data_IF_287522022683
#
_entry.id   IF_287522022683
#
_cell.length_a   1.000
_cell.length_b   1.000
_cell.length_c   1.000
_cell.angle_alpha   90.00
_cell.angle_beta   90.00
_cell.angle_gamma   90.00
#
_symmetry.space_group_name_H-M   'P 1'
#
loop_
_entity.id
_entity.type
_entity.pdbx_description
1 polymer ?
#
# COMPACT_ATOMS: atom_id res chain seq x y z
N UNK A 1 -25.18 -5.88 -16.01
CA UNK A 1 -23.92 -5.41 -16.58
C UNK A 1 -22.63 -5.10 -15.95
N UNK A 2 -21.31 -5.94 -15.41
CA UNK A 2 -20.15 -5.30 -14.66
C UNK A 2 -19.83 -4.16 -15.94
N UNK A 3 -19.05 -3.66 -15.13
CA UNK A 3 -18.51 -2.30 -15.82
C UNK A 3 -17.24 -2.98 -16.15
N UNK A 4 -16.95 -3.64 -17.46
CA UNK A 4 -16.04 -4.18 -18.21
C UNK A 4 -14.66 -3.17 -18.25
N UNK A 5 -14.46 -2.01 -17.60
CA UNK A 5 -13.61 -0.88 -17.61
C UNK A 5 -12.86 -0.64 -16.46
N UNK A 6 -13.48 -1.82 -14.96
CA UNK A 6 -12.52 -1.64 -13.91
C UNK A 6 -11.70 -2.96 -14.35
N UNK A 7 -11.76 -3.46 -14.99
CA UNK A 7 -10.40 -4.51 -15.31
C UNK A 7 -9.15 -4.53 -16.38
N UNK A 8 -9.71 -3.19 -17.10
CA UNK A 8 -8.45 -2.65 -17.73
C UNK A 8 -7.40 -1.89 -17.09
N UNK A 9 -5.88 -2.23 -17.62
CA UNK A 9 -4.55 -1.64 -16.78
C UNK A 9 -5.15 -0.29 -17.74
N UNK A 10 -4.90 0.89 -16.84
CA UNK A 10 -5.13 2.51 -17.38
C UNK A 10 -3.43 2.68 -16.57
N UNK A 11 -3.05 3.30 -17.78
CA UNK A 11 -1.36 4.30 -17.89
C UNK A 11 -2.36 5.70 -17.12
N UNK A 12 -1.38 6.32 -16.02
CA UNK A 12 -1.80 7.60 -15.35
C UNK A 12 -0.30 7.99 -15.41
N UNK A 13 -0.07 9.38 -16.06
CA UNK A 13 1.13 10.11 -16.10
C UNK A 13 1.20 10.76 -14.98
N UNK A 14 2.26 11.40 -14.66
CA UNK A 14 2.69 12.05 -13.59
C UNK A 14 1.98 13.82 -14.07
N UNK A 15 1.72 13.68 -14.83
CA UNK A 15 1.06 15.06 -15.57
C UNK A 15 -0.70 14.91 -15.35
N UNK A 16 -1.24 13.66 -15.52
CA UNK A 16 -2.68 13.88 -15.03
C UNK A 16 -3.20 13.97 -14.09
N UNK A 17 -4.19 14.33 -13.60
CA UNK A 17 -5.04 15.01 -12.87
C UNK A 17 -5.66 13.43 -11.99
N UNK A 18 -5.43 12.75 -12.60
CA UNK A 18 -5.96 11.10 -11.36
C UNK A 18 -4.52 10.84 -10.92
N UNK A 19 -3.26 11.41 -11.07
CA UNK A 19 -2.08 11.29 -10.41
C UNK A 19 -2.04 11.35 -9.19
N UNK A 20 -1.58 10.12 -8.11
CA UNK A 20 -1.66 10.87 -6.84
C UNK A 20 -0.39 11.60 -6.31
N UNK A 21 -1.64 12.79 -5.79
CA UNK A 21 -0.58 14.39 -5.26
C UNK A 21 0.32 14.28 -5.07
N UNK A 22 0.38 13.23 -3.43
CA UNK A 22 1.58 13.55 -2.52
C UNK A 22 2.65 12.76 -3.44
N UNK A 23 2.46 11.77 -4.23
CA UNK A 23 3.60 11.27 -5.09
C UNK A 23 3.64 11.83 -6.15
N UNK A 24 3.57 12.73 -6.29
CA UNK A 24 3.98 13.93 -7.63
C UNK A 24 5.11 14.84 -6.71
N UNK A 25 4.86 14.84 -5.77
CA UNK A 25 5.73 15.46 -5.11
C UNK A 25 7.29 15.19 -5.08
N UNK A 26 7.03 13.71 -4.75
CA UNK A 26 8.68 13.06 -4.07
C UNK A 26 9.64 13.21 -5.27
N UNK A 27 11.02 13.52 -4.89
CA UNK A 27 12.03 12.79 -5.64
C UNK A 27 11.98 11.43 -6.32
N UNK A 28 12.35 11.68 -7.54
CA UNK A 28 12.24 10.07 -8.36
C UNK A 28 11.01 9.79 -8.20
N UNK A 29 9.58 10.59 -8.39
CA UNK A 29 8.21 9.64 -8.52
C UNK A 29 8.40 9.30 -10.36
N UNK A 30 7.64 8.29 -10.47
CA UNK A 30 7.18 7.30 -11.44
C UNK A 30 6.41 8.42 -12.29
N UNK A 31 7.21 8.39 -13.48
CA UNK A 31 5.92 9.46 -14.82
C UNK A 31 5.12 8.85 -15.62
N UNK A 32 5.19 7.37 -14.82
CA UNK A 32 4.10 6.59 -15.74
C UNK A 32 3.67 5.60 -14.19
N UNK A 33 2.61 5.48 -14.22
CA UNK A 33 1.84 4.19 -13.30
C UNK A 33 0.63 3.49 -13.94
N UNK A 34 0.89 2.23 -14.04
CA UNK A 34 -0.16 1.06 -14.06
C UNK A 34 -1.10 1.03 -13.30
N UNK A 35 -2.27 1.12 -13.55
CA UNK A 35 -3.32 1.68 -13.01
C UNK A 35 -4.35 0.80 -12.93
N UNK A 36 -5.22 -0.07 -11.82
CA UNK A 36 -6.41 -1.08 -12.40
C UNK A 36 -7.49 -0.71 -11.38
N UNK A 37 -8.41 -0.82 -11.39
CA UNK A 37 -9.25 -0.33 -10.53
C UNK A 37 -9.89 1.20 -11.00
N UNK A 38 -10.44 1.66 -9.64
CA UNK A 38 -11.36 3.17 -9.52
C UNK A 38 -9.78 3.96 -9.26
N UNK A 39 -9.45 4.52 -10.52
CA UNK A 39 -8.53 6.03 -10.69
C UNK A 39 -8.55 6.99 -9.60
N UNK A 40 -9.80 7.61 -9.33
CA UNK A 40 -9.80 8.41 -8.05
C UNK A 40 -9.72 8.32 -7.00
N UNK A 41 -9.42 6.99 -6.49
CA UNK A 41 -8.98 6.27 -5.09
C UNK A 41 -7.55 6.54 -5.10
N UNK A 42 -6.30 7.01 -6.07
CA UNK A 42 -5.26 7.48 -5.73
C UNK A 42 -5.23 9.19 -5.72
N UNK A 43 -6.42 10.02 -5.35
CA UNK A 43 -6.21 11.03 -5.68
C UNK A 43 -6.75 10.98 -3.66
N UNK A 44 -7.21 10.14 -3.20
CA UNK A 44 -7.88 10.32 -1.86
C UNK A 44 -6.42 10.63 -0.93
N UNK A 45 -6.97 11.20 0.65
CA UNK A 45 -6.33 11.24 1.58
C UNK A 45 -6.18 9.56 2.18
N UNK A 46 -5.01 8.84 2.26
CA UNK A 46 -4.60 7.26 2.89
C UNK A 46 -2.81 7.79 3.57
N UNK A 47 -2.95 6.62 4.70
CA UNK A 47 -2.42 6.48 5.68
C UNK A 47 -1.37 4.76 5.25
N UNK A 48 0.03 5.11 4.93
CA UNK A 48 0.58 4.04 4.78
C UNK A 48 0.47 2.82 6.06
N UNK A 49 0.34 1.44 5.56
CA UNK A 49 0.34 0.58 6.93
C UNK A 49 1.06 -0.72 6.57
N UNK A 50 2.34 -0.73 7.18
CA UNK A 50 3.08 -1.76 6.87
C UNK A 50 3.76 -2.58 7.71
N UNK A 51 4.35 -3.66 7.71
CA UNK A 51 4.77 -4.74 8.71
C UNK A 51 5.36 -5.89 8.30
N UNK A 52 5.36 -6.70 8.93
CA UNK A 52 5.89 -7.66 8.96
C UNK A 52 5.17 -8.79 8.09
N UNK A 53 5.77 -9.87 7.72
CA UNK A 53 5.28 -11.06 6.39
C UNK A 53 4.56 -12.09 7.15
N UNK A 54 5.11 -12.36 8.66
CA UNK A 54 4.37 -13.05 9.95
C UNK A 54 4.14 -12.87 10.97
N UNK A 55 2.92 -12.12 10.64
CA UNK A 55 2.32 -11.62 11.79
C UNK A 55 1.87 -12.24 13.13
N UNK A 56 1.91 -12.01 14.02
CA UNK A 56 1.47 -12.26 15.00
C UNK A 56 0.42 -12.28 15.88
N UNK A 57 -0.85 -13.02 16.55
CA UNK A 57 -2.15 -12.47 16.87
C UNK A 57 -2.54 -11.25 17.15
N UNK A 58 -1.56 -10.68 18.26
CA UNK A 58 -1.45 -9.41 18.92
C UNK A 58 -1.06 -8.25 17.41
N UNK A 59 -0.11 -8.72 17.01
CA UNK A 59 -0.12 -7.78 14.81
C UNK A 59 -1.08 -7.84 14.43
N UNK A 60 -2.07 -8.72 14.37
CA UNK A 60 -3.37 -9.19 13.61
C UNK A 60 -4.49 -7.78 14.38
N UNK A 61 -4.87 -8.10 16.00
CA UNK A 61 -5.55 -7.21 16.62
C UNK A 61 -5.13 -5.88 16.49
N UNK A 62 -3.91 -5.27 16.78
CA UNK A 62 -3.34 -3.75 16.77
C UNK A 62 -3.31 -3.15 14.65
N UNK A 63 -3.52 -4.39 14.11
CA UNK A 63 -3.33 -3.97 12.41
C UNK A 63 -5.08 -3.49 12.04
N UNK A 64 -5.85 -4.12 13.22
CA UNK A 64 -7.31 -4.15 12.74
C UNK A 64 -7.94 -2.38 13.40
N UNK A 65 -7.38 -2.30 14.93
CA UNK A 65 -7.31 -1.56 15.49
C UNK A 65 -7.10 0.09 14.72
N UNK A 66 -5.56 -0.32 14.19
CA UNK A 66 -5.21 1.36 13.73
C UNK A 66 -5.55 1.26 12.63
N UNK A 67 -6.20 0.47 11.65
CA UNK A 67 -6.90 0.42 10.22
C UNK A 67 -8.68 1.01 10.41
N UNK A 68 -9.12 0.95 11.64
CA UNK A 68 -10.17 1.29 11.93
C UNK A 68 -10.18 2.73 12.58
N UNK A 69 -8.86 3.01 13.47
CA UNK A 69 -8.71 4.57 13.73
C UNK A 69 -8.43 5.13 12.52
N UNK A 70 -7.50 4.62 11.13
CA UNK A 70 -7.54 5.71 10.04
C UNK A 70 -8.57 5.87 9.20
N UNK A 71 -9.19 4.73 9.17
CA UNK A 71 -10.83 5.17 8.27
C UNK A 71 -12.16 5.64 9.13
N UNK A 72 -11.88 5.73 10.49
CA UNK A 72 -12.74 7.11 11.25
C UNK A 72 -12.74 8.44 11.29
N UNK A 73 -10.94 8.97 11.29
CA UNK A 73 -10.38 9.86 10.26
C UNK A 73 -10.69 10.40 8.92
N UNK A 74 -11.75 9.41 8.10
CA UNK A 74 -11.68 9.77 6.65
C UNK A 74 -10.46 9.36 5.83
N UNK A 75 -9.92 8.67 6.53
CA UNK A 75 -8.56 8.38 5.47
C UNK A 75 -8.92 6.70 4.76
N UNK A 76 -8.20 6.42 3.84
CA UNK A 76 -7.97 5.13 3.15
C UNK A 76 -6.63 4.57 3.98
N UNK A 77 -6.88 3.43 3.20
CA UNK A 77 -5.06 2.78 3.27
C UNK A 77 -4.37 2.54 2.31
N UNK A 78 -3.19 2.72 2.08
CA UNK A 78 -2.20 2.10 1.09
C UNK A 78 -1.37 1.09 1.65
N UNK A 79 -0.94 -0.09 0.83
CA UNK A 79 0.25 -0.86 1.59
C UNK A 79 0.59 -1.73 0.21
N UNK A 80 1.32 -2.90 0.79
CA UNK A 80 1.85 -3.22 -0.38
C UNK A 80 1.14 -5.20 -0.77
N UNK A 81 0.42 -5.32 -0.35
CA UNK A 81 -0.37 -6.83 -0.67
C UNK A 81 0.85 -7.37 -0.25
N UNK A 82 1.56 -7.69 0.63
CA UNK A 82 2.33 -8.41 0.93
C UNK A 82 1.46 -9.43 2.42
N UNK A 83 1.97 -10.40 2.75
CA UNK A 83 1.41 -11.66 3.50
C UNK A 83 1.89 -10.70 4.75
N UNK A 84 0.89 -10.92 6.10
CA UNK A 84 0.86 -10.22 7.31
C UNK A 84 0.46 -9.08 7.25
N UNK A 85 1.19 -8.17 7.90
CA UNK A 85 0.05 -6.75 7.81
C UNK A 85 -0.68 -5.89 7.35
N UNK A 86 0.04 -6.42 5.64
CA UNK A 86 0.06 -5.55 4.45
C UNK A 86 -1.21 -6.01 4.62
N UNK A 87 -1.45 -7.49 3.93
CA UNK A 87 -2.91 -8.40 3.51
C UNK A 87 -3.90 -7.51 4.66
N UNK A 88 -3.55 -7.93 5.70
CA UNK A 88 -4.21 -7.67 6.71
C UNK A 88 -5.21 -6.35 7.20
N UNK A 89 -4.26 -5.39 6.43
CA UNK A 89 -4.92 -3.90 6.62
C UNK A 89 -5.83 -3.49 5.55
N UNK A 90 -5.53 -4.15 3.87
CA UNK A 90 -6.25 -4.01 3.16
C UNK A 90 -7.86 -4.69 3.63
N UNK A 91 -7.68 -6.19 4.20
CA UNK A 91 -8.96 -6.54 4.41
C UNK A 91 -9.60 -5.66 5.15
N UNK A 92 -9.25 -5.45 6.61
CA UNK A 92 -10.19 -4.71 7.46
C UNK A 92 -10.45 -3.31 6.60
N UNK A 93 -9.63 -2.81 6.11
CA UNK A 93 -10.50 -1.84 5.00
C UNK A 93 -11.77 -2.02 4.36
N UNK A 94 -11.26 -2.97 3.44
CA UNK A 94 -12.58 -3.69 2.78
C UNK A 94 -13.96 -4.02 3.87
N UNK A 95 -13.78 -4.44 4.92
CA UNK A 95 -14.56 -4.58 5.93
C UNK A 95 -15.85 -3.52 6.60
N UNK A 96 -14.31 -2.62 6.66
CA UNK A 96 -15.19 -1.46 7.13
C UNK A 96 -15.61 -0.33 6.11
N UNK A 97 -15.78 -0.74 4.90
CA UNK A 97 -16.38 -0.37 3.58
C UNK A 97 -14.92 0.55 3.24
N UNK A 98 -14.04 0.89 3.86
CA UNK A 98 -13.10 2.28 3.47
C UNK A 98 -12.38 1.79 1.78
N UNK A 99 -11.36 2.71 1.22
CA UNK A 99 -11.06 2.33 0.03
C UNK A 99 -9.62 2.27 0.67
N UNK A 100 -9.32 1.11 -0.54
CA UNK A 100 -7.63 1.09 -0.27
C UNK A 100 -6.63 0.82 -1.61
N UNK A 101 -5.29 1.17 -1.78
CA UNK A 101 -4.39 1.47 -2.67
C UNK A 101 -3.48 0.28 -2.42
N UNK A 102 -3.35 -0.23 -3.34
CA UNK A 102 -2.52 -1.92 -3.60
C UNK A 102 -1.49 -1.25 -4.34
N UNK A 103 0.02 -1.39 -3.84
CA UNK A 103 0.76 -1.02 -4.73
C UNK A 103 1.77 -2.48 -4.64
N UNK A 104 1.89 -2.86 -6.25
CA UNK A 104 2.38 -4.01 -6.60
C UNK A 104 3.98 -3.58 -6.95
N UNK A 105 5.04 -4.83 -6.71
CA UNK A 105 6.11 -4.94 -7.29
C UNK A 105 6.35 -5.66 -8.04
N UNK A 106 5.67 -5.97 -9.17
CA UNK A 106 5.82 -6.08 -10.67
C UNK A 106 4.44 -6.20 -11.52
N UNK A 107 4.40 -6.28 -12.85
CA UNK A 107 2.93 -6.19 -13.60
C UNK A 107 1.69 -6.64 -13.06
N UNK A 108 0.67 -5.75 -13.66
CA UNK A 108 -0.44 -6.10 -12.94
C UNK A 108 -1.20 -7.16 -14.02
N UNK A 109 -1.00 -7.45 -14.66
CA UNK A 109 -1.35 -9.07 -15.40
C UNK A 109 -1.03 -10.19 -14.12
N UNK A 110 -0.45 -10.40 -13.43
CA UNK A 110 -0.15 -11.26 -12.16
C UNK A 110 -0.21 -10.32 -10.68
N UNK A 111 -0.86 -11.37 -9.74
CA UNK A 111 -0.70 -10.99 -8.44
C UNK A 111 -0.01 -11.93 -7.82
N UNK A 112 1.25 -10.87 -6.72
CA UNK A 112 2.09 -11.80 -5.88
C UNK A 112 1.73 -11.59 -4.39
N UNK A 113 2.06 -12.12 -3.40
CA UNK A 113 1.49 -13.57 -3.34
C UNK A 113 0.53 -14.05 -4.09
N UNK A 114 -0.04 -14.92 -4.83
CA UNK A 114 -0.62 -15.73 -5.39
C UNK A 114 -2.23 -15.95 -4.38
N UNK A 115 -1.26 -16.50 -3.34
CA UNK A 115 -2.38 -16.27 -2.35
C UNK A 115 -3.18 -15.05 -1.99
N UNK A 116 -2.78 -14.36 -2.48
CA UNK A 116 -3.59 -12.86 -1.90
C UNK A 116 -4.50 -12.52 -3.06
N UNK A 117 -4.51 -13.08 -4.52
CA UNK A 117 -5.09 -12.61 -5.70
C UNK A 117 -6.58 -12.50 -5.69
N UNK A 118 -7.73 -13.24 -4.67
CA UNK A 118 -9.03 -13.18 -3.82
C UNK A 118 -8.99 -11.67 -3.15
N UNK A 119 -8.00 -11.16 -2.52
CA UNK A 119 -8.37 -10.11 -2.02
C UNK A 119 -7.72 -8.39 -2.86
N UNK A 120 -6.54 -9.05 -3.82
CA UNK A 120 -6.84 -8.16 -4.85
C UNK A 120 -8.00 -7.78 -5.89
N UNK A 121 -9.03 -9.00 -6.14
CA UNK A 121 -9.64 -8.80 -6.95
C UNK A 121 -10.95 -8.03 -6.36
N UNK A 122 -10.80 -7.98 -4.78
CA UNK A 122 -12.13 -7.53 -3.85
C UNK A 122 -11.91 -6.27 -3.55
N UNK A 123 -10.37 -5.87 -3.78
CA UNK A 123 -9.71 -4.17 -3.31
C UNK A 123 -10.51 -3.51 -4.96
N UNK A 124 -10.07 -3.89 -6.09
CA UNK A 124 -11.14 -3.44 -7.45
C UNK A 124 -12.24 -3.56 -6.78
N UNK A 125 -13.28 -4.65 -6.79
CA UNK A 125 -14.79 -4.90 -6.82
C UNK A 125 -15.27 -3.93 -5.70
N UNK A 126 -14.86 -3.21 -4.67
CA UNK A 126 -14.94 -2.63 -4.28
C UNK A 126 -14.22 -0.77 -3.69
N UNK A 127 -14.17 -0.78 -5.21
CA UNK A 127 -13.52 0.84 -5.50
C UNK A 127 -12.52 1.09 -5.15
N UNK A 128 -11.58 0.31 -4.75
CA UNK A 128 -9.96 0.58 -4.35
C UNK A 128 -8.85 0.02 -5.79
N UNK A 129 -8.06 0.23 -5.94
CA UNK A 129 -7.17 1.00 -6.69
C UNK A 129 -5.61 -0.40 -6.89
N UNK A 130 -5.14 -1.27 -7.94
CA UNK A 130 -3.97 -1.98 -7.69
C UNK A 130 -3.04 -1.01 -8.67
N UNK A 131 -1.83 -1.08 -8.31
CA UNK A 131 -0.52 0.19 -8.72
C UNK A 131 0.52 -0.15 -8.54
N UNK A 132 1.11 -0.05 -9.76
CA UNK A 132 2.27 -0.74 -10.63
C UNK A 132 3.05 0.83 -10.78
N UNK A 133 4.50 0.66 -10.78
CA UNK A 133 5.65 0.96 -11.70
C UNK A 133 6.23 0.71 -13.06
N UNK A 134 5.41 -0.52 -12.92
CA UNK A 134 6.34 -1.69 -13.65
C UNK A 134 5.38 -2.37 -14.70
N UNK A 135 5.99 -2.47 -16.04
CA UNK A 135 4.73 -2.71 -17.16
C UNK A 135 4.38 -4.19 -17.16
N UNK A 136 3.29 -4.33 -17.71
CA UNK A 136 3.02 -6.00 -17.88
C UNK A 136 3.86 -6.58 -18.44
N UNK A 137 3.91 -8.23 -17.86
CA UNK A 137 4.93 -9.25 -17.72
C UNK A 137 5.72 -9.33 -17.37
N UNK A 138 6.09 -7.97 -15.90
CA UNK A 138 7.50 -8.20 -15.47
C UNK A 138 6.80 -8.76 -14.11
N UNK A 139 7.50 -9.91 -13.72
CA UNK A 139 7.17 -10.92 -12.15
C UNK A 139 8.02 -9.64 -11.15
N UNK A 140 8.01 -10.69 -10.05
CA UNK A 140 8.32 -10.30 -8.91
C UNK A 140 9.69 -10.39 -8.48
N UNK A 141 10.51 -9.76 -8.40
CA UNK A 141 11.89 -9.55 -8.13
C UNK A 141 12.11 -9.42 -7.14
N UNK A 142 13.21 -10.15 -6.10
CA UNK A 142 13.55 -9.13 -5.14
C UNK A 142 13.89 -7.51 -4.78
N UNK A 143 14.28 -7.66 -5.68
CA UNK A 143 14.83 -5.81 -5.39
C UNK A 143 13.93 -4.83 -5.75
N UNK A 144 12.68 -5.68 -6.33
CA UNK A 144 11.40 -4.26 -6.83
C UNK A 144 10.92 -4.30 -5.52
N UNK A 145 10.66 -5.06 -4.50
CA UNK A 145 10.17 -4.75 -3.35
C UNK A 145 10.56 -3.55 -2.34
N UNK A 146 11.98 -3.42 -2.23
CA UNK A 146 12.37 -2.31 -1.49
C UNK A 146 12.07 -1.17 -2.50
N UNK A 147 12.07 -1.31 -3.82
CA UNK A 147 11.94 0.31 -4.56
C UNK A 147 10.33 0.40 -4.50
N UNK A 148 9.65 -0.43 -4.68
CA UNK A 148 7.98 -0.26 -4.23
C UNK A 148 7.75 0.70 -3.54
N UNK A 149 8.26 0.25 -2.23
CA UNK A 149 7.81 1.13 -0.73
C UNK A 149 7.67 2.24 -0.59
N UNK A 150 8.60 3.15 -1.31
CA UNK A 150 8.85 4.37 -2.01
C UNK A 150 7.63 4.90 -2.14
N UNK A 151 6.97 4.12 -2.93
CA UNK A 151 5.94 4.42 -3.60
C UNK A 151 4.72 4.15 -2.90
N UNK A 152 4.37 3.63 -2.10
CA UNK A 152 3.47 3.39 -0.77
C UNK A 152 3.82 4.55 0.34
N UNK A 153 4.86 4.86 0.52
CA UNK A 153 5.45 6.25 1.47
C UNK A 153 4.78 7.49 0.71
N UNK A 154 5.42 7.60 -0.34
CA UNK A 154 5.33 8.30 -1.25
C UNK A 154 3.79 9.37 -1.79
N UNK A 155 2.67 8.13 -1.67
CA UNK A 155 1.38 8.35 -1.80
C UNK A 155 0.91 8.55 -0.82
N UNK A 156 1.56 8.60 0.40
CA UNK A 156 0.61 9.09 1.96
C UNK A 156 0.86 9.90 2.68
N UNK A 157 -0.13 10.27 4.04
CA UNK A 157 -0.02 11.44 4.56
C UNK A 157 0.97 11.01 6.31
N UNK A 158 1.55 9.74 5.87
CA UNK A 158 2.24 9.21 6.46
C UNK A 158 2.12 8.31 6.87
N UNK A 159 2.99 6.98 7.46
CA UNK A 159 3.79 5.64 7.47
C UNK A 159 3.52 4.86 9.42
N UNK A 160 2.24 3.93 9.42
CA UNK A 160 1.97 3.17 10.35
C UNK A 160 3.13 1.87 10.34
N UNK A 161 3.76 1.84 10.88
CA UNK A 161 4.84 0.39 11.05
C UNK A 161 4.28 -0.65 12.03
N UNK A 162 3.15 -1.40 12.02
CA UNK A 162 2.43 -2.08 12.96
C UNK A 162 3.25 -2.96 14.03
N UNK A 163 4.30 -4.18 13.25
CA UNK A 163 4.75 -5.47 13.75
C UNK A 163 5.74 -5.45 12.85
N UNK A 164 7.19 -5.08 13.47
CA UNK A 164 8.36 -5.13 12.43
C UNK A 164 9.51 -6.15 13.14
N UNK A 165 10.54 -6.49 12.71
CA UNK A 165 11.77 -6.95 12.93
C UNK A 165 12.41 -5.87 13.20
N UNK A 166 14.10 -5.77 13.39
CA UNK A 166 15.10 -4.42 13.34
C UNK A 166 15.58 -4.36 11.90
N UNK A 167 16.00 -5.80 11.23
CA UNK A 167 16.17 -5.81 9.83
C UNK A 167 15.61 -5.93 8.90
N UNK A 168 13.86 -5.26 8.93
CA UNK A 168 12.65 -5.76 8.32
C UNK A 168 12.61 -4.96 7.06
N UNK A 169 12.43 -5.54 5.77
CA UNK A 169 12.08 -4.83 4.62
C UNK A 169 11.05 -3.67 5.25
N UNK A 170 10.16 -3.71 6.05
CA UNK A 170 9.57 -2.82 6.44
C UNK A 170 10.36 -1.23 6.86
N UNK A 171 11.84 -1.74 7.53
CA UNK A 171 12.22 -0.19 7.95
C UNK A 171 12.92 0.45 6.79
N UNK A 172 12.74 -0.17 5.53
CA UNK A 172 12.94 0.17 4.03
C UNK A 172 11.88 1.47 4.12
N UNK A 173 11.02 1.16 4.38
CA UNK A 173 9.73 2.41 4.64
C UNK A 173 10.17 3.43 5.55
N UNK A 174 10.49 2.84 6.31
CA UNK A 174 10.89 3.93 7.74
C UNK A 174 11.64 5.08 6.94
N UNK A 175 12.97 4.43 6.14
CA UNK A 175 13.70 4.99 5.57
C UNK A 175 13.24 6.14 4.91
N UNK A 176 12.45 5.64 3.65
CA UNK A 176 11.79 6.58 2.77
C UNK A 176 10.84 7.45 3.62
N UNK A 177 10.12 7.39 4.39
CA UNK A 177 9.20 8.60 5.03
C UNK A 177 10.27 9.05 5.75
N UNK A 178 11.38 8.83 6.34
CA UNK A 178 12.13 10.07 6.87
C UNK A 178 12.94 10.57 5.47
N UNK A 179 13.58 10.37 4.47
CA UNK A 179 13.64 11.33 3.40
C UNK A 179 12.76 11.95 2.48
N UNK A 180 11.57 11.52 2.71
CA UNK A 180 10.25 12.25 2.35
C UNK A 180 9.61 13.05 3.15
N UNK A 181 9.88 13.20 4.71
CA UNK A 181 9.47 14.16 5.55
C UNK A 181 7.89 14.01 5.91
N UNK A 182 7.72 12.42 5.68
CA UNK A 182 6.29 11.59 6.31
C UNK A 182 6.37 11.50 7.69
N UNK A 183 5.48 11.66 8.47
CA UNK A 183 5.36 11.26 9.79
C UNK A 183 5.56 9.50 10.25
N UNK A 184 6.13 8.63 10.79
CA UNK A 184 6.34 7.59 11.10
C UNK A 184 5.70 7.84 12.68
N UNK A 185 4.94 6.33 12.64
CA UNK A 185 3.90 6.32 13.97
C UNK A 185 4.37 4.86 14.05
N UNK A 186 4.78 4.56 15.34
CA UNK A 186 5.38 3.30 15.39
C UNK A 186 4.17 2.33 16.45
N UNK A 187 3.72 1.14 16.24
CA UNK A 187 2.99 0.60 17.26
C UNK A 187 3.58 -0.52 18.09
N UNK A 188 3.98 0.13 19.47
CA UNK A 188 4.99 -0.86 20.77
C UNK A 188 4.65 -2.19 20.55
N UNK A 189 5.75 -2.97 21.08
CA UNK A 189 5.58 -4.05 21.07
C UNK A 189 6.23 -5.33 19.97
N UNK A 190 7.12 -4.67 19.74
CA UNK A 190 7.89 -5.62 18.82
C UNK A 190 9.35 -4.96 18.45
N UNK A 191 10.34 -5.92 18.06
CA UNK A 191 12.10 -5.39 18.45
C UNK A 191 12.17 -3.90 17.35
N UNK A 192 11.50 -4.08 16.39
CA UNK A 192 12.20 -2.90 15.32
C UNK A 192 11.05 -1.83 15.82
N UNK A 193 9.76 -1.86 16.13
CA UNK A 193 9.09 -0.62 16.49
C UNK A 193 9.34 -0.12 17.59
N UNK A 194 9.80 -0.97 18.98
CA UNK A 194 10.34 0.20 19.50
C UNK A 194 11.45 0.34 19.51
N UNK A 195 12.60 0.36 18.37
CA UNK A 195 13.36 1.21 17.99
C UNK A 195 12.87 2.32 17.75
N UNK A 196 11.65 2.47 17.41
CA UNK A 196 11.04 3.79 16.30
C UNK A 196 10.58 4.86 17.66
N UNK A 197 10.50 4.52 19.13
CA UNK A 197 10.04 5.03 19.78
C UNK A 197 10.71 5.89 20.89
#
# INVERSE_FOLDING_TARGET
MVDDDQDEVKLVSIEDEGYPPLLREVVGAPVLLYVKGEVTTLSLPVMAVVGTRRMSREGERKTEAVVKKILSEGMGVVSGLAYGVDAKAHQVCLEEGGKTVAVMAHGLDMVYPEKNKGLAEKIIESGGVLASELPLGVGPERYYFPMRNRLIVGMSLGLVVVECEENSGSMTSVNHAAEMGRTVFAVPGSPGTDLLL
#
